data_IF_532752362935
#
_entry.id   IF_532752362935
#
_cell.length_a   1.000
_cell.length_b   1.000
_cell.length_c   1.000
_cell.angle_alpha   90.00
_cell.angle_beta   90.00
_cell.angle_gamma   90.00
#
_symmetry.space_group_name_H-M   'P 1'
#
loop_
_entity.id
_entity.type
_entity.pdbx_description
1 polymer ?
#
# COMPACT_ATOMS: atom_id res chain seq x y z
N UNK A 1 2.24 -16.09 15.33
CA UNK A 1 2.22 -14.71 14.26
C UNK A 1 3.53 -14.17 14.74
N UNK A 2 4.12 -13.52 14.44
CA UNK A 2 5.08 -12.67 14.85
C UNK A 2 4.88 -11.20 14.64
N UNK A 3 5.49 -10.09 15.44
CA UNK A 3 4.96 -8.73 15.81
C UNK A 3 4.40 -8.32 14.09
N UNK A 4 5.36 -8.14 13.40
CA UNK A 4 5.33 -7.79 11.96
C UNK A 4 3.75 -8.79 11.68
N UNK A 5 3.62 -9.56 11.24
CA UNK A 5 2.71 -10.16 10.92
C UNK A 5 1.01 -9.79 11.55
N UNK A 6 1.00 -9.44 12.76
CA UNK A 6 0.23 -8.56 13.79
C UNK A 6 0.05 -7.50 12.84
N UNK A 7 1.00 -6.64 12.67
CA UNK A 7 0.75 -5.27 12.27
C UNK A 7 0.46 -5.03 10.64
N UNK A 8 0.72 -5.93 9.76
CA UNK A 8 0.47 -6.18 8.84
C UNK A 8 -1.09 -6.21 8.30
N UNK A 9 -1.39 -7.19 9.07
CA UNK A 9 -2.60 -7.28 9.69
C UNK A 9 -3.60 -6.19 9.93
N UNK A 10 -2.95 -5.72 11.06
CA UNK A 10 -4.02 -4.39 11.50
C UNK A 10 -3.96 -3.11 10.16
N UNK A 11 -3.06 -3.30 9.36
CA UNK A 11 -3.08 -1.92 7.88
C UNK A 11 -3.96 -2.74 7.60
N UNK A 12 -4.19 -4.12 6.96
CA UNK A 12 -4.79 -4.62 5.96
C UNK A 12 -6.41 -4.44 6.47
N UNK A 13 -6.49 -4.34 7.40
CA UNK A 13 -8.14 -4.62 8.39
C UNK A 13 -8.30 -2.68 8.14
N UNK A 14 -7.31 -1.56 8.75
CA UNK A 14 -7.54 -0.33 8.47
C UNK A 14 -8.37 0.14 7.40
N UNK A 15 -7.36 -0.63 5.96
CA UNK A 15 -7.45 -0.07 4.61
C UNK A 15 -9.05 -0.65 4.49
N UNK A 16 -10.13 -1.40 5.13
CA UNK A 16 -10.89 -2.24 4.76
C UNK A 16 -10.78 -3.84 4.59
N UNK A 17 -9.66 -4.52 5.12
CA UNK A 17 -9.74 -5.81 4.62
C UNK A 17 -9.92 -6.73 3.21
N UNK A 18 -10.97 -7.37 3.25
CA UNK A 18 -11.28 -8.08 1.68
C UNK A 18 -12.15 -6.92 0.92
N UNK A 19 -12.49 -6.11 1.30
CA UNK A 19 -13.10 -5.12 0.53
C UNK A 19 -12.46 -4.19 -0.43
N UNK A 20 -11.21 -3.97 0.38
CA UNK A 20 -10.20 -3.04 -0.40
C UNK A 20 -9.13 -3.78 -1.22
N UNK A 21 -8.93 -5.18 -1.10
CA UNK A 21 -8.25 -6.67 -1.96
C UNK A 21 -9.28 -6.40 -3.51
N UNK A 22 -10.45 -6.47 -2.97
CA UNK A 22 -11.71 -6.66 -4.15
C UNK A 22 -11.85 -5.54 -4.96
N UNK A 23 -11.76 -4.10 -4.54
CA UNK A 23 -11.95 -3.23 -5.06
C UNK A 23 -10.68 -2.74 -5.56
N UNK A 24 -9.29 -2.61 -5.43
CA UNK A 24 -8.03 -2.48 -5.94
C UNK A 24 -7.63 -3.52 -6.43
N UNK A 25 -7.74 -4.93 -6.51
CA UNK A 25 -6.93 -5.93 -6.95
C UNK A 25 -5.52 -5.95 -6.31
N UNK A 26 -5.53 -5.45 -5.10
CA UNK A 26 -4.02 -5.80 -4.84
C UNK A 26 -3.83 -7.56 -4.57
N UNK A 27 -2.94 -7.67 -4.76
CA UNK A 27 -1.86 -9.22 -4.82
C UNK A 27 -0.88 -9.10 -3.38
N UNK A 28 -0.60 -10.90 -3.68
CA UNK A 28 0.93 -10.55 -2.73
C UNK A 28 1.47 -9.49 -1.48
N UNK A 29 0.37 -10.07 -0.72
CA UNK A 29 0.33 -9.08 0.69
C UNK A 29 1.61 -10.27 1.02
N UNK A 30 2.55 -9.50 1.96
CA UNK A 30 3.92 -9.50 2.74
C UNK A 30 3.77 -8.78 3.62
N UNK A 31 4.38 -9.34 4.57
CA UNK A 31 4.16 -8.46 5.75
C UNK A 31 5.57 -8.27 5.82
N UNK A 32 6.04 -6.90 6.04
CA UNK A 32 7.39 -6.36 6.53
C UNK A 32 7.49 -5.86 7.52
N UNK A 33 9.18 -4.97 7.81
CA UNK A 33 9.48 -4.87 9.08
C UNK A 33 8.61 -3.66 9.42
N UNK A 34 7.82 -3.78 10.62
CA UNK A 34 6.56 -3.22 11.35
C UNK A 34 5.27 -2.69 9.99
N UNK A 35 4.86 -3.44 9.23
CA UNK A 35 4.14 -2.95 7.87
C UNK A 35 3.69 -3.66 7.06
N UNK A 36 3.27 -3.51 5.69
CA UNK A 36 2.70 -4.44 4.71
C UNK A 36 2.99 -3.84 3.81
N UNK A 37 3.44 -4.57 2.68
CA UNK A 37 3.44 -4.72 1.20
C UNK A 37 2.44 -5.10 0.63
N UNK A 38 2.20 -4.96 -0.81
CA UNK A 38 0.92 -5.15 -1.42
C UNK A 38 1.65 -5.02 -3.27
N UNK A 39 1.48 -5.66 -3.73
CA UNK A 39 1.42 -5.69 -5.51
C UNK A 39 0.15 -4.72 -6.05
N UNK A 40 -0.22 -3.69 -6.79
CA UNK A 40 -1.30 -3.32 -7.44
C UNK A 40 -1.22 -4.13 -9.11
N UNK A 41 -2.75 -4.05 -9.96
CA UNK A 41 -2.82 -4.58 -10.85
C UNK A 41 -1.64 -3.86 -12.14
N UNK A 42 -0.74 -4.11 -12.93
CA UNK A 42 0.06 -3.79 -13.67
C UNK A 42 -0.81 -3.18 -15.14
N UNK A 43 -1.97 -3.57 -15.15
CA UNK A 43 -3.04 -3.06 -16.13
C UNK A 43 -2.71 -1.19 -16.51
N UNK A 44 -1.99 -1.09 -18.05
CA UNK A 44 -2.03 0.07 -18.58
C UNK A 44 -2.80 0.84 -18.04
N UNK A 45 -2.97 1.98 -17.44
CA UNK A 45 -3.65 3.38 -16.72
C UNK A 45 -4.59 3.08 -15.88
N UNK A 46 -4.61 1.66 -14.93
CA UNK A 46 -5.33 1.46 -14.13
C UNK A 46 -4.81 1.75 -12.85
N UNK A 47 -3.39 2.40 -12.33
CA UNK A 47 -3.04 3.04 -11.38
C UNK A 47 -2.03 3.95 -12.00
N UNK A 48 -2.61 5.44 -10.82
CA UNK A 48 -1.89 6.38 -11.26
C UNK A 48 -0.15 6.45 -11.81
N UNK A 49 0.65 6.50 -12.47
CA UNK A 49 2.27 7.25 -12.76
C UNK A 49 2.59 5.63 -12.91
N UNK A 50 2.14 4.76 -12.92
CA UNK A 50 2.49 2.82 -12.97
C UNK A 50 2.85 2.46 -11.93
N UNK A 51 2.05 3.14 -10.36
CA UNK A 51 2.66 2.60 -9.39
C UNK A 51 1.89 1.48 -9.08
N UNK A 52 2.96 0.19 -9.08
CA UNK A 52 2.43 -0.94 -9.03
C UNK A 52 2.88 -1.89 -7.64
N UNK A 53 3.09 -1.13 -6.70
CA UNK A 53 3.97 -1.94 -5.72
C UNK A 53 3.30 -0.67 -4.34
N UNK A 54 3.20 -0.94 -3.01
CA UNK A 54 2.56 -0.01 -2.09
C UNK A 54 3.75 -0.94 -0.93
N UNK A 55 4.30 0.31 -0.14
CA UNK A 55 4.70 -0.26 0.95
C UNK A 55 3.97 0.65 1.71
N UNK A 56 3.08 0.12 3.33
CA UNK A 56 2.98 0.92 4.32
C UNK A 56 3.65 0.76 5.63
N UNK A 57 4.11 1.34 6.35
CA UNK A 57 5.20 1.56 7.63
C UNK A 57 4.41 2.04 8.80
N UNK A 58 3.95 1.58 9.76
CA UNK A 58 4.09 1.88 10.86
C UNK A 58 5.67 2.46 11.28
N UNK A 59 5.73 3.70 11.58
CA UNK A 59 6.71 5.09 12.62
C UNK A 59 5.98 4.87 13.71
N UNK A 60 7.65 4.87 14.74
CA UNK A 60 7.81 4.86 16.12
C UNK A 60 6.82 6.04 16.75
N UNK A 61 6.14 7.06 15.97
CA UNK A 61 5.39 7.73 16.28
C UNK A 61 4.00 7.86 16.10
N UNK A 62 3.47 6.67 15.91
CA UNK A 62 2.16 6.25 16.00
C UNK A 62 1.37 6.40 14.72
N UNK A 63 2.27 6.77 13.41
CA UNK A 63 1.72 7.34 11.98
C UNK A 63 2.49 6.15 11.33
N UNK A 64 1.82 6.34 9.83
CA UNK A 64 2.08 5.48 8.87
C UNK A 64 2.79 6.30 8.03
N UNK A 65 3.80 5.78 7.30
CA UNK A 65 4.62 6.08 5.88
C UNK A 65 3.85 5.14 4.69
N UNK A 66 3.37 5.65 3.74
CA UNK A 66 2.78 5.05 2.65
C UNK A 66 4.17 5.38 1.41
N UNK A 67 4.41 4.55 1.01
CA UNK A 67 5.28 4.25 -0.04
C UNK A 67 4.81 4.10 -2.16
N UNK A 68 4.46 4.76 -2.51
CA UNK A 68 4.33 3.95 -3.88
C UNK A 68 5.14 4.00 -5.06
N UNK A 69 5.62 2.35 -4.93
CA UNK A 69 6.84 2.58 -6.23
C UNK A 69 6.19 1.73 -7.47
N UNK A 70 6.81 1.67 -8.34
CA UNK A 70 7.33 1.41 -9.15
C UNK A 70 8.38 0.16 -9.61
N UNK A 71 7.61 -1.27 -9.66
CA UNK A 71 8.49 -1.81 -9.41
C UNK A 71 8.43 -2.71 -10.95
N UNK A 72 9.67 -2.86 -11.73
CA UNK A 72 9.81 -3.23 -13.21
C UNK A 72 10.97 -4.24 -13.65
N UNK A 73 10.03 -5.55 -13.22
CA UNK A 73 10.57 -7.29 -13.24
C UNK A 73 11.50 -7.46 -14.29
N UNK A 74 11.21 -6.70 -15.39
CA UNK A 74 12.52 -7.04 -16.84
C UNK A 74 14.14 -6.38 -16.68
N UNK A 75 13.53 -5.30 -15.49
CA UNK A 75 15.00 -4.53 -15.22
C UNK A 75 15.26 -4.94 -13.91
N UNK A 76 14.98 -5.68 -13.09
CA UNK A 76 14.86 -6.09 -12.06
C UNK A 76 15.12 -4.16 -10.78
N UNK A 77 14.48 -3.19 -11.45
CA UNK A 77 14.62 -2.02 -10.68
C UNK A 77 13.36 -1.72 -10.44
N UNK A 78 13.34 -1.02 -8.91
CA UNK A 78 11.97 -0.29 -8.21
C UNK A 78 12.33 0.86 -8.44
N UNK A 79 11.81 1.63 -8.54
CA UNK A 79 11.56 3.15 -8.16
C UNK A 79 10.28 3.91 -7.46
N UNK A 80 10.63 4.40 -6.32
CA UNK A 80 9.88 5.27 -5.55
C UNK A 80 9.54 6.38 -6.62
N UNK A 81 8.29 6.34 -6.55
CA UNK A 81 8.10 7.21 -7.29
C UNK A 81 6.72 8.56 -6.65
N UNK A 82 6.43 7.80 -5.43
CA UNK A 82 5.84 8.89 -4.20
C UNK A 82 5.87 8.36 -2.93
N UNK A 83 6.06 9.40 -1.84
CA UNK A 83 5.81 8.95 -0.45
C UNK A 83 5.33 10.01 0.26
N UNK A 84 4.30 9.92 1.18
CA UNK A 84 3.57 10.11 2.60
C UNK A 84 3.71 9.71 3.48
N UNK A 85 3.82 10.30 4.96
CA UNK A 85 4.74 10.32 6.07
C UNK A 85 3.55 11.34 7.00
N UNK A 86 3.84 10.62 8.03
CA UNK A 86 2.60 10.88 8.94
C UNK A 86 0.90 10.78 8.77
N UNK A 87 0.68 9.84 8.16
CA UNK A 87 -0.36 9.99 8.12
C UNK A 87 -1.12 9.13 9.18
N UNK A 88 -2.45 9.50 9.66
CA UNK A 88 -3.34 8.78 10.89
C UNK A 88 -3.75 7.62 9.98
N UNK A 89 -4.80 6.87 10.64
CA UNK A 89 -4.89 5.43 9.98
C UNK A 89 -6.50 5.60 9.57
N UNK A 90 -6.98 6.56 9.99
CA UNK A 90 -8.53 6.78 9.44
C UNK A 90 -8.12 7.80 7.77
N UNK A 91 -7.28 8.19 7.82
CA UNK A 91 -6.64 8.87 6.32
C UNK A 91 -5.75 7.84 5.52
N UNK A 92 -5.32 6.47 5.83
CA UNK A 92 -4.82 5.68 5.22
C UNK A 92 -5.48 5.32 3.89
N UNK A 93 -6.90 5.45 3.84
CA UNK A 93 -7.35 4.94 2.55
C UNK A 93 -7.90 6.15 1.57
N UNK A 94 -7.43 7.25 1.84
CA UNK A 94 -7.50 8.78 1.78
C UNK A 94 -6.53 9.21 0.67
N UNK A 95 -4.98 8.68 1.06
CA UNK A 95 -3.90 8.90 0.87
C UNK A 95 -3.69 8.20 -0.29
N UNK A 96 -3.82 6.69 0.01
CA UNK A 96 -3.79 5.34 -0.77
C UNK A 96 -4.31 6.15 -2.28
N UNK A 97 -5.86 6.52 -2.31
CA UNK A 97 -6.77 6.89 -3.17
C UNK A 97 -5.99 7.73 -3.84
N UNK A 98 -5.56 8.49 -3.62
CA UNK A 98 -5.09 10.39 -3.89
C UNK A 98 -3.52 10.02 -4.13
N UNK A 99 -2.49 8.92 -4.19
CA UNK A 99 -1.55 8.29 -4.64
C UNK A 99 -1.71 7.20 -5.82
N UNK A 100 -2.68 6.60 -5.59
CA UNK A 100 -3.10 5.57 -6.74
C UNK A 100 -3.87 6.23 -7.65
N UNK A 101 -4.72 6.63 -7.22
CA UNK A 101 -5.82 6.84 -8.39
C UNK A 101 -7.39 6.33 -8.27
N UNK A 102 -7.06 5.10 -7.13
CA UNK A 102 -7.86 3.80 -7.17
C UNK A 102 -9.22 4.24 -6.44
N UNK A 103 -10.17 4.34 -6.78
CA UNK A 103 -11.25 4.38 -5.64
C UNK A 103 -11.33 3.14 -4.86
N UNK A 104 -11.12 3.68 -3.24
CA UNK A 104 -11.40 2.96 -2.05
C UNK A 104 -12.78 2.82 -1.28
N UNK A 105 -13.34 4.21 -1.82
CA UNK A 105 -14.26 4.25 -0.80
C UNK A 105 -16.03 3.78 -1.98
N UNK A 106 -16.85 2.99 -1.13
CA UNK A 106 -17.97 2.81 -2.45
C UNK A 106 -19.05 3.39 -1.73
#
# INVERSE_FOLDING_TARGET
MTNNQITAKTILNQLGANRFLAMTGAKNLVAIENGLQFDLPRTRHFVKDGINKIQIILDASDTYTVRGLKYIPRKFECKELDTESGIYADMLQGTFTEMTGLNTYL
#
